data_IF_157690447531
#
_entry.id   IF_157690447531
#
_cell.length_a   1.000
_cell.length_b   1.000
_cell.length_c   1.000
_cell.angle_alpha   90.00
_cell.angle_beta   90.00
_cell.angle_gamma   90.00
#
_symmetry.space_group_name_H-M   'P 1'
#
loop_
_entity.id
_entity.type
_entity.pdbx_description
1 polymer ?
#
# COMPACT_ATOMS: atom_id res chain seq x y z
N UNK A 1 1.85 2.06 15.49
CA UNK A 1 2.59 2.58 14.49
C UNK A 1 1.93 2.56 12.74
N UNK A 2 2.00 3.50 12.88
CA UNK A 2 1.18 4.34 11.79
C UNK A 2 1.85 3.62 10.55
N UNK A 3 1.46 3.37 9.24
CA UNK A 3 1.77 2.64 7.96
C UNK A 3 0.77 3.29 7.02
N UNK A 4 1.44 3.69 6.35
CA UNK A 4 0.80 4.54 4.82
C UNK A 4 0.71 3.95 3.76
N UNK A 5 -0.19 3.78 3.29
CA UNK A 5 -0.45 2.15 1.94
C UNK A 5 -0.47 3.01 0.97
N UNK A 6 -0.61 2.53 -0.54
CA UNK A 6 -0.98 2.65 -1.63
C UNK A 6 -1.15 1.43 -2.09
N UNK A 7 -2.16 1.47 -3.43
CA UNK A 7 -2.04 0.02 -4.13
C UNK A 7 -2.39 0.35 -5.20
N UNK A 8 -1.93 -0.13 -6.59
CA UNK A 8 -2.04 -0.22 -7.90
C UNK A 8 -2.68 -1.65 -8.23
N UNK A 9 -3.92 -1.58 -9.14
CA UNK A 9 -4.73 -2.46 -9.23
C UNK A 9 -5.63 -2.20 -10.52
N UNK A 10 -6.13 -3.09 -11.68
CA UNK A 10 -6.50 -3.34 -12.51
C UNK A 10 -7.74 -2.79 -13.29
N UNK A 11 -7.79 -1.12 -13.12
CA UNK A 11 -8.62 -0.72 -12.81
C UNK A 11 -10.05 -1.09 -12.04
N UNK A 12 -11.06 -0.35 -11.52
CA UNK A 12 -12.28 0.02 -10.57
C UNK A 12 -12.20 -1.35 -10.71
N UNK A 13 -12.16 -2.31 -9.36
CA UNK A 13 -12.50 -3.44 -8.89
C UNK A 13 -11.62 -4.64 -9.42
N UNK A 14 -10.93 -4.25 -10.43
CA UNK A 14 -9.91 -5.37 -10.55
C UNK A 14 -9.32 -5.91 -9.88
N UNK A 15 -7.78 -7.03 -9.90
CA UNK A 15 -7.12 -7.43 -9.16
C UNK A 15 -5.71 -6.46 -8.76
N UNK A 16 -5.95 -6.52 -7.84
CA UNK A 16 -4.05 -5.67 -7.47
C UNK A 16 -2.88 -6.26 -7.75
N UNK A 17 -2.51 -5.36 -8.39
CA UNK A 17 -0.95 -5.31 -9.24
C UNK A 17 0.23 -4.98 -7.97
N UNK A 18 0.32 -3.85 -7.12
CA UNK A 18 1.35 -3.71 -6.38
C UNK A 18 0.72 -2.98 -5.10
N UNK A 19 1.73 -3.68 -3.78
CA UNK A 19 1.37 -2.87 -2.97
C UNK A 19 2.72 -2.40 -1.95
N UNK A 20 2.29 -1.00 -2.16
CA UNK A 20 3.61 0.14 -1.10
C UNK A 20 3.27 0.39 0.27
N UNK A 21 4.07 0.09 1.12
CA UNK A 21 4.27 0.65 2.24
C UNK A 21 5.00 1.42 2.84
N UNK A 22 4.78 2.29 3.83
CA UNK A 22 6.00 2.93 4.22
C UNK A 22 5.70 3.25 6.04
N UNK A 23 6.53 3.24 7.02
CA UNK A 23 6.02 3.16 8.62
C UNK A 23 6.68 4.59 8.78
N UNK A 24 6.03 5.09 10.10
CA UNK A 24 6.44 6.17 10.49
C UNK A 24 7.48 6.28 10.33
N UNK A 25 8.53 5.84 10.56
CA UNK A 25 10.18 5.64 10.29
C UNK A 25 11.00 6.26 9.33
N UNK A 26 9.93 5.44 8.29
CA UNK A 26 10.62 5.63 6.72
C UNK A 26 11.02 4.06 6.60
N UNK A 27 10.48 3.49 7.16
CA UNK A 27 10.84 1.71 6.50
C UNK A 27 9.63 1.47 5.53
N UNK A 28 10.42 1.15 4.18
CA UNK A 28 9.14 0.46 3.50
C UNK A 28 9.49 -1.46 3.50
N UNK A 29 7.89 -1.48 2.64
CA UNK A 29 7.61 -2.38 1.88
C UNK A 29 7.21 -2.25 0.89
N UNK A 30 7.82 -3.28 -0.41
CA UNK A 30 7.01 -3.45 -2.08
C UNK A 30 6.70 -4.52 -2.37
N UNK A 31 6.10 -4.95 -2.88
CA UNK A 31 5.26 -5.93 -4.01
C UNK A 31 4.78 -5.99 -4.94
N UNK A 32 5.23 -6.81 -6.37
CA UNK A 32 4.71 -6.54 -7.81
C UNK A 32 3.78 -8.09 -7.99
N UNK A 33 2.71 -7.93 -8.21
CA UNK A 33 1.92 -9.27 -8.28
C UNK A 33 1.68 -9.20 -10.35
N UNK A 34 1.96 -10.24 -10.77
CA UNK A 34 1.59 -10.66 -12.37
C UNK A 34 0.32 -10.15 -12.79
N UNK A 35 0.27 -8.66 -13.82
CA UNK A 35 -1.47 -8.66 -14.18
C UNK A 35 -0.84 -9.06 -15.72
N UNK A 36 -1.83 -10.40 -16.32
CA UNK A 36 -1.81 -10.87 -17.34
C UNK A 36 -2.62 -9.91 -18.56
N UNK A 37 -3.61 -9.33 -18.01
CA UNK A 37 -4.65 -8.71 -19.08
C UNK A 37 -4.90 -7.43 -18.42
N UNK A 38 -4.09 -6.04 -19.04
CA UNK A 38 -3.85 -4.91 -18.09
C UNK A 38 -5.06 -4.49 -18.89
N UNK A 39 -5.67 -3.55 -18.53
CA UNK A 39 -6.79 -2.77 -19.14
C UNK A 39 -5.52 -1.48 -20.04
N UNK A 40 -6.28 -1.12 -21.19
CA UNK A 40 -5.40 0.20 -22.06
C UNK A 40 -4.02 0.97 -21.00
N UNK A 41 -4.81 1.71 -20.13
CA UNK A 41 -4.52 2.92 -19.30
C UNK A 41 -3.44 2.12 -18.46
N UNK A 42 -3.68 0.85 -17.85
CA UNK A 42 -2.60 0.57 -16.64
C UNK A 42 -1.49 -0.06 -17.18
N UNK A 43 -1.74 -0.85 -18.65
CA UNK A 43 -0.62 -0.59 -19.60
C UNK A 43 0.14 -0.20 -19.94
N UNK A 44 0.10 1.46 -19.85
CA UNK A 44 0.83 2.12 -20.33
C UNK A 44 1.10 3.05 -18.93
N UNK A 45 0.22 3.17 -18.27
CA UNK A 45 1.15 3.89 -16.79
C UNK A 45 1.49 3.26 -15.49
N UNK A 46 1.31 2.29 -15.32
CA UNK A 46 1.23 1.16 -14.22
C UNK A 46 2.53 0.47 -14.56
N UNK A 47 2.46 -0.63 -15.62
CA UNK A 47 3.26 -1.93 -16.01
C UNK A 47 4.61 -1.51 -16.40
N UNK A 48 4.47 -0.23 -16.75
CA UNK A 48 5.77 0.38 -17.56
C UNK A 48 7.02 0.66 -15.67
N UNK A 49 6.19 1.41 -14.86
CA UNK A 49 7.30 1.70 -13.76
C UNK A 49 6.85 0.68 -12.68
N UNK A 50 6.55 -0.11 -12.43
CA UNK A 50 6.34 -1.51 -11.29
C UNK A 50 7.98 -1.48 -10.61
N UNK A 51 9.02 -1.54 -11.45
CA UNK A 51 10.56 -1.98 -11.28
C UNK A 51 10.92 -2.50 -10.42
N UNK A 52 10.38 -3.79 -9.88
CA UNK A 52 10.22 -4.96 -9.66
C UNK A 52 9.72 -6.42 -10.04
N UNK A 53 10.72 -7.23 -10.02
CA UNK A 53 10.20 -9.06 -10.19
C UNK A 53 8.53 -9.42 -9.77
N UNK A 54 7.71 -9.96 -10.83
CA UNK A 54 6.16 -10.36 -10.37
C UNK A 54 6.41 -11.38 -9.32
N UNK A 55 6.09 -11.35 -7.93
CA UNK A 55 5.93 -12.25 -7.03
C UNK A 55 4.23 -13.24 -7.38
N UNK A 56 4.58 -14.16 -6.37
CA UNK A 56 2.98 -14.70 -6.56
C UNK A 56 2.27 -14.40 -4.82
N UNK A 57 1.05 -14.21 -5.18
CA UNK A 57 0.35 -13.69 -3.81
C UNK A 57 0.81 -14.17 -2.58
N UNK A 58 1.38 -15.52 -2.65
CA UNK A 58 1.38 -16.62 -1.57
C UNK A 58 2.79 -16.13 -0.97
N UNK A 59 3.78 -15.33 -1.69
CA UNK A 59 4.56 -14.82 -1.82
C UNK A 59 4.99 -13.37 -1.06
N UNK A 60 4.18 -12.61 -1.34
CA UNK A 60 3.78 -11.34 -1.04
C UNK A 60 3.03 -11.55 0.56
N UNK A 61 1.95 -12.09 0.51
CA UNK A 61 1.48 -12.89 1.62
C UNK A 61 2.35 -13.31 3.03
N UNK A 62 3.24 -13.95 2.52
CA UNK A 62 4.32 -14.53 3.54
C UNK A 62 5.16 -12.88 4.01
N UNK A 63 6.05 -12.18 3.32
CA UNK A 63 6.51 -10.95 3.30
C UNK A 63 5.98 -10.02 4.18
N UNK A 64 4.53 -9.92 3.82
CA UNK A 64 3.53 -8.88 4.63
C UNK A 64 3.74 -9.32 6.05
N UNK A 65 3.29 -10.44 6.02
CA UNK A 65 3.35 -10.99 7.43
C UNK A 65 4.50 -10.45 8.47
N UNK A 66 5.36 -11.51 7.80
CA UNK A 66 6.68 -11.19 8.39
C UNK A 66 7.03 -9.50 8.43
N UNK A 67 6.62 -8.47 8.28
CA UNK A 67 6.88 -7.34 8.00
C UNK A 67 6.17 -6.50 8.85
N UNK A 68 4.77 -7.01 9.20
CA UNK A 68 3.84 -6.39 10.11
C UNK A 68 4.22 -6.80 11.56
N UNK A 69 4.70 -8.71 11.64
CA UNK A 69 4.92 -9.04 12.80
C UNK A 69 6.16 -8.58 13.45
N UNK A 70 6.54 -7.55 12.99
CA UNK A 70 7.83 -6.07 13.67
C UNK A 70 7.21 -5.70 14.29
N UNK A 71 6.41 -5.43 14.81
CA UNK A 71 5.15 -4.15 15.65
C UNK A 71 4.28 -4.96 16.22
N UNK A 72 4.04 -4.22 17.55
CA UNK A 72 2.94 -4.95 18.44
C UNK A 72 1.59 -4.64 17.99
N UNK A 73 1.10 -3.41 17.47
CA UNK A 73 0.18 -2.71 17.17
C UNK A 73 0.30 -1.96 15.80
N UNK A 74 -0.57 -2.00 14.94
CA UNK A 74 -0.27 -0.90 13.52
C UNK A 74 -2.36 -0.46 13.39
N UNK A 75 -1.43 0.40 12.87
CA UNK A 75 -2.66 1.58 11.99
C UNK A 75 -2.24 1.61 10.53
N UNK A 76 -3.38 1.57 9.86
CA UNK A 76 -2.73 1.68 8.06
C UNK A 76 -3.72 2.66 8.09
N UNK A 77 -3.06 3.53 7.17
CA UNK A 77 -3.24 4.97 6.56
C UNK A 77 -3.34 4.80 5.38
N UNK A 78 -4.59 5.41 4.41
CA UNK A 78 -4.85 5.39 2.79
C UNK A 78 -5.37 6.89 2.87
N UNK A 79 -4.97 7.65 1.82
CA UNK A 79 -6.03 8.29 1.00
C UNK A 79 -6.72 8.15 0.34
N UNK A 80 -6.74 6.86 -0.41
CA UNK A 80 -8.23 6.15 -1.22
C UNK A 80 -8.69 5.09 -0.13
N UNK A 81 -10.27 4.67 -0.20
CA UNK A 81 -10.56 3.60 0.06
C UNK A 81 -10.05 2.21 -0.05
N UNK A 82 -10.04 2.54 -1.77
CA UNK A 82 -9.49 0.87 -2.36
C UNK A 82 -8.21 0.07 -2.17
N UNK A 83 -7.37 1.26 -1.35
CA UNK A 83 -5.84 0.71 -1.44
C UNK A 83 -6.85 -0.25 0.08
N UNK A 84 -7.35 0.23 0.77
CA UNK A 84 -7.26 -0.49 2.06
C UNK A 84 -8.42 -1.87 2.18
N UNK A 85 -8.90 -1.63 0.92
CA UNK A 85 -9.99 -3.31 -0.18
C UNK A 85 -8.99 -4.11 -0.40
N UNK A 86 -8.12 -3.59 -0.91
CA UNK A 86 -6.56 -4.51 -1.39
C UNK A 86 -6.08 -4.82 -0.30
N UNK A 87 -5.62 -3.97 0.51
CA UNK A 87 -4.86 -4.43 2.01
C UNK A 87 -5.40 -6.09 2.54
N UNK A 88 -6.63 -5.04 2.74
CA UNK A 88 -7.28 -6.19 3.06
C UNK A 88 -7.59 -7.46 2.66
N UNK A 89 -7.89 -7.68 1.36
CA UNK A 89 -7.79 -8.86 0.59
C UNK A 89 -6.47 -9.84 0.36
N UNK A 90 -5.43 -8.72 0.87
CA UNK A 90 -4.23 -9.93 0.95
C UNK A 90 -3.81 -10.16 2.20
N UNK A 91 -4.62 -9.64 3.34
CA UNK A 91 -4.75 -10.96 4.36
C UNK A 91 -5.67 -11.87 4.06
N UNK A 92 -6.54 -11.83 3.31
CA UNK A 92 -7.19 -13.71 2.97
C UNK A 92 -6.62 -14.20 2.36
N UNK A 93 -6.50 -15.07 3.34
CA UNK A 93 -5.49 -16.63 2.49
C UNK A 93 -6.14 -17.88 2.24
N UNK A 94 -7.34 -17.82 2.62
CA UNK A 94 -8.82 -18.64 2.04
C UNK A 94 -9.97 -18.95 2.67
N UNK A 95 -10.95 -20.07 2.30
CA UNK A 95 -12.06 -19.58 3.41
C UNK A 95 -12.13 -19.53 4.78
N UNK A 96 -12.40 -18.63 5.68
CA UNK A 96 -12.05 -18.50 6.50
C UNK A 96 -10.78 -18.44 7.39
N UNK A 97 -10.01 -18.13 6.77
CA UNK A 97 -8.19 -18.18 6.76
C UNK A 97 -7.93 -16.71 6.54
N UNK A 98 -6.99 -16.26 7.52
CA UNK A 98 -6.39 -15.08 7.32
C UNK A 98 -4.58 -15.20 7.40
N UNK A 99 -3.93 -14.35 7.41
CA UNK A 99 -3.02 -13.73 7.69
C UNK A 99 -2.44 -13.93 9.18
N UNK A 100 -1.68 -14.17 10.21
CA UNK A 100 -0.82 -13.94 11.49
C UNK A 100 -1.02 -12.68 11.92
N UNK A 101 -1.76 -11.33 12.15
CA UNK A 101 -1.31 -10.01 12.32
C UNK A 101 -1.20 -9.59 13.44
N UNK A 102 -0.54 -8.24 14.00
CA UNK A 102 -1.18 -7.35 15.14
C UNK A 102 -2.34 -7.12 15.27
N UNK A 103 -2.74 -6.98 16.20
CA UNK A 103 -3.98 -6.21 15.95
C UNK A 103 -3.58 -4.37 15.20
N UNK A 104 -4.94 -4.52 14.28
CA UNK A 104 -4.90 -3.83 13.27
C UNK A 104 -6.45 -2.62 13.30
N UNK A 105 -5.88 -1.72 12.94
CA UNK A 105 -7.05 -0.18 12.81
C UNK A 105 -6.84 -0.03 11.54
N UNK A 106 -7.15 0.81 10.42
CA UNK A 106 -7.99 1.29 9.04
C UNK A 106 -8.52 2.64 9.32
N UNK A 107 -7.81 3.76 8.88
CA UNK A 107 -8.43 4.79 8.14
C UNK A 107 -8.09 5.05 7.02
N UNK A 108 -9.03 6.42 6.74
CA UNK A 108 -9.20 6.76 5.30
C UNK A 108 -9.03 8.31 5.40
N UNK A 109 -7.62 8.82 5.21
CA UNK A 109 -7.66 10.36 5.33
C UNK A 109 -7.38 11.11 3.96
N UNK A 110 -8.32 11.88 3.87
CA UNK A 110 -8.59 12.38 2.68
C UNK A 110 -8.01 14.05 2.19
N UNK A 111 -7.55 14.62 3.87
CA UNK A 111 -6.33 15.70 3.50
C UNK A 111 -4.99 15.19 3.08
N UNK A 112 -4.52 13.85 3.07
CA UNK A 112 -3.05 13.39 2.41
C UNK A 112 -3.84 13.40 1.21
N UNK A 113 -2.37 12.94 -0.03
CA UNK A 113 -2.22 12.67 -1.39
C UNK A 113 -1.22 12.22 -1.79
N UNK A 114 -1.38 11.52 -2.68
CA UNK A 114 0.18 10.86 -3.40
C UNK A 114 0.61 11.59 -4.56
N UNK A 115 0.31 13.14 -4.64
CA UNK A 115 0.79 14.28 -5.67
C UNK A 115 2.14 14.63 -5.80
N UNK A 116 2.96 14.62 -4.88
CA UNK A 116 3.94 14.83 -4.26
C UNK A 116 5.20 13.58 -4.82
N UNK A 117 4.58 11.94 -5.45
CA UNK A 117 5.68 11.28 -6.12
C UNK A 117 6.22 11.33 -6.93
N UNK A 118 7.47 10.29 -6.63
CA UNK A 118 8.49 10.62 -7.37
C UNK A 118 8.31 9.75 -8.83
N UNK A 119 7.46 8.83 -9.17
CA UNK A 119 7.22 8.08 -10.01
C UNK A 119 5.79 7.74 -9.68
N UNK A 120 5.12 8.45 -10.31
CA UNK A 120 3.38 8.55 -10.29
C UNK A 120 2.78 7.02 -11.07
N UNK A 121 1.93 6.32 -10.38
CA UNK A 121 1.55 5.17 -10.38
C UNK A 121 2.40 4.24 -10.25
N UNK A 122 3.54 4.23 -9.33
CA UNK A 122 4.14 3.29 -8.46
C UNK A 122 3.59 3.30 -6.81
N UNK A 123 3.03 1.99 -6.33
CA UNK A 123 2.79 1.77 -5.08
C UNK A 123 3.40 2.45 -4.06
N UNK A 124 4.85 2.31 -4.27
CA UNK A 124 5.94 2.68 -3.06
C UNK A 124 6.39 3.63 -3.30
N UNK A 125 6.27 4.69 -4.15
CA UNK A 125 6.66 6.21 -4.21
C UNK A 125 5.54 6.92 -4.09
N UNK A 126 4.14 6.34 -4.21
CA UNK A 126 2.85 6.82 -3.96
C UNK A 126 2.58 7.04 -2.47
N UNK A 127 2.78 5.74 -1.46
CA UNK A 127 3.10 5.62 -0.41
C UNK A 127 3.77 6.78 0.49
N UNK A 128 4.78 6.69 -0.23
CA UNK A 128 6.12 7.30 0.50
C UNK A 128 5.74 8.91 0.20
N UNK A 129 5.11 9.35 -0.43
CA UNK A 129 4.37 10.53 -1.45
C UNK A 129 3.54 10.70 0.07
N UNK A 130 2.39 9.68 0.39
CA UNK A 130 1.00 9.82 1.42
C UNK A 130 2.23 9.78 2.97
N UNK A 131 2.74 9.39 3.18
CA UNK A 131 3.76 9.47 4.52
C UNK A 131 4.45 10.68 4.40
N UNK A 132 4.94 11.62 3.07
CA UNK A 132 5.79 12.26 3.61
C UNK A 132 4.62 13.73 4.01
N UNK A 133 3.61 13.41 2.97
CA UNK A 133 2.54 14.81 3.59
C UNK A 133 1.72 14.57 4.85
N UNK A 134 1.52 13.49 5.36
CA UNK A 134 1.62 13.44 6.73
C UNK A 134 2.36 13.70 8.16
N UNK A 135 3.90 13.91 7.00
CA UNK A 135 4.68 14.26 8.00
C UNK A 135 4.55 15.80 8.06
N UNK A 136 4.32 16.22 7.18
CA UNK A 136 3.77 17.66 7.24
C UNK A 136 2.64 18.23 7.59
N UNK A 137 1.85 17.69 7.80
CA UNK A 137 0.35 18.26 8.02
C UNK A 137 1.05 18.47 10.20
N UNK A 138 1.37 17.09 10.59
CA UNK A 138 1.73 17.38 11.69
C UNK A 138 2.90 17.99 12.52
N UNK A 139 3.52 18.58 11.28
CA UNK A 139 4.56 19.70 11.86
C UNK A 139 3.95 21.45 11.91
N UNK A 140 2.34 21.62 11.07
CA UNK A 140 1.90 22.46 10.97
C UNK A 140 0.78 22.70 11.74
N UNK A 141 0.24 21.59 12.53
CA UNK A 141 -0.89 21.24 13.53
C UNK A 141 0.17 22.03 15.21
N UNK A 142 0.96 22.08 15.08
CA UNK A 142 1.84 22.01 15.88
C UNK A 142 2.39 23.52 16.24
N UNK A 143 1.96 24.31 15.32
CA UNK A 143 2.79 26.29 15.36
C UNK A 143 1.63 26.77 16.35
N UNK A 144 1.68 27.63 17.09
CA UNK A 144 0.99 28.35 18.12
C UNK A 144 0.40 29.58 17.15
#
# INVERSE_FOLDING_TARGET
>A
MNIYIDTEFNDFGGEMISLGMVDETGRDFYAVLNCQDPSPWVAANVIPVLGQPYASLRMLQQRLQAWLSAYRTVHIVADWPEDIAHFCRALITGPGMRLDTPPLTLEVRRDLNSEASAIPHNALEDARAIWSSAQKTTTEEGRP
#
